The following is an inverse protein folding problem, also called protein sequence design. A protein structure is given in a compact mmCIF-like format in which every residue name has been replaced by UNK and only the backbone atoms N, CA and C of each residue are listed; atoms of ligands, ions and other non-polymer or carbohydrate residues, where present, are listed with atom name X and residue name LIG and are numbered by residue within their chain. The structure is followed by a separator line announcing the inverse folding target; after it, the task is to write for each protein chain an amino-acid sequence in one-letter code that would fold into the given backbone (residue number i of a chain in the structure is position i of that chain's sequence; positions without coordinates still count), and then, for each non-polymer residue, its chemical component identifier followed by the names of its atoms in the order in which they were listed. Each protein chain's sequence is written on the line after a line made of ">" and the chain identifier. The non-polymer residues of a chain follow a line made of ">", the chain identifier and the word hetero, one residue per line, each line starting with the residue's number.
data_IF_248671726632
#
_entry.id   IF_248671726632
#
_cell.length_a   1.000
_cell.length_b   1.000
_cell.length_c   1.000
_cell.angle_alpha   90.00
_cell.angle_beta   90.00
_cell.angle_gamma   90.00
#
_symmetry.space_group_name_H-M   'P 1'
#
loop_
_entity.id
_entity.type
_entity.pdbx_description
1 polymer ?
#
# COMPACT_ATOMS: atom_id res chain seq x y z
N UNK A 1 -0.27 11.38 -18.22
CA UNK A 1 -0.69 10.87 -16.54
C UNK A 1 -1.59 9.87 -16.50
N UNK A 2 -1.03 8.98 -15.86
CA UNK A 2 -1.54 7.69 -15.70
C UNK A 2 -2.99 7.65 -14.67
N UNK A 3 -3.64 6.99 -15.57
CA UNK A 3 -5.10 7.02 -14.43
C UNK A 3 -5.20 5.99 -13.63
N UNK A 4 -5.00 6.21 -12.32
CA UNK A 4 -5.36 5.63 -11.28
C UNK A 4 -7.39 5.43 -11.00
N UNK A 5 -8.10 5.92 -12.04
CA UNK A 5 -9.66 5.80 -12.21
C UNK A 5 -9.79 4.43 -11.51
N UNK A 6 -9.34 3.46 -11.84
CA UNK A 6 -9.96 1.91 -10.84
C UNK A 6 -9.26 1.71 -9.76
N UNK A 7 -8.64 2.47 -9.10
CA UNK A 7 -8.47 2.27 -7.97
C UNK A 7 -9.46 2.87 -6.64
N UNK A 8 -10.31 2.38 -6.55
CA UNK A 8 -11.34 2.64 -5.59
C UNK A 8 -11.26 2.44 -4.20
N UNK A 9 -11.36 2.90 -3.32
CA UNK A 9 -11.54 2.80 -2.06
C UNK A 9 -12.45 1.47 -1.55
N UNK A 10 -11.64 0.82 -0.96
CA UNK A 10 -12.07 -1.09 -0.45
C UNK A 10 -11.57 -1.90 -1.57
N UNK A 11 -10.41 -1.08 -2.38
CA UNK A 11 -9.79 -2.41 -3.22
C UNK A 11 -8.56 -3.12 -2.14
N UNK A 12 -8.69 -5.01 -2.40
CA UNK A 12 -7.53 -5.23 -1.74
C UNK A 12 -6.44 -4.90 -2.49
N UNK A 13 -5.53 -4.92 -1.58
CA UNK A 13 -4.42 -4.76 -1.56
C UNK A 13 -3.03 -6.01 -0.89
N UNK A 14 -2.20 -6.52 -1.92
CA UNK A 14 -1.17 -7.22 -1.29
C UNK A 14 -0.17 -6.29 -1.14
N UNK A 15 0.40 -6.40 0.05
CA UNK A 15 1.79 -5.32 0.52
C UNK A 15 2.99 -6.52 0.66
N UNK A 16 4.01 -5.51 0.15
CA UNK A 16 5.69 -6.88 0.28
C UNK A 16 6.51 -5.34 1.08
N UNK A 17 7.10 -5.44 2.22
CA UNK A 17 7.58 -4.86 2.87
C UNK A 17 9.55 -4.94 1.91
N UNK A 18 9.76 -3.82 1.56
CA UNK A 18 10.82 -3.67 1.08
C UNK A 18 12.36 -3.54 2.29
N UNK A 19 13.50 -3.71 2.40
CA UNK A 19 14.46 -3.52 3.09
C UNK A 19 15.57 -2.32 2.64
N UNK A 20 16.12 -2.19 3.41
CA UNK A 20 17.28 -1.52 2.44
C UNK A 20 18.90 -1.83 1.59
N UNK A 21 18.30 -3.16 1.09
CA UNK A 21 18.99 -4.18 0.04
C UNK A 21 18.29 -4.09 -0.66
N UNK A 22 17.01 -3.80 -0.50
CA UNK A 22 15.83 -4.16 -1.72
C UNK A 22 15.27 -5.28 -2.05
N UNK A 23 15.81 -6.11 -0.84
CA UNK A 23 14.73 -7.16 -0.57
C UNK A 23 13.85 -7.77 0.24
N UNK A 24 13.19 -8.54 -0.14
CA UNK A 24 12.10 -8.52 0.70
C UNK A 24 11.57 -8.63 2.36
N UNK A 25 11.09 -7.81 2.72
CA UNK A 25 11.47 -8.27 4.38
C UNK A 25 10.16 -9.06 4.82
N UNK A 26 9.92 -10.30 5.23
CA UNK A 26 8.72 -10.98 5.98
C UNK A 26 7.60 -11.54 5.01
N UNK A 27 6.22 -11.73 5.28
CA UNK A 27 5.53 -12.43 4.17
C UNK A 27 4.86 -11.18 3.62
N UNK A 28 4.21 -11.85 1.87
CA UNK A 28 3.10 -10.83 1.71
C UNK A 28 2.06 -10.38 3.15
N UNK A 29 1.65 -9.45 3.01
CA UNK A 29 0.63 -8.92 3.90
C UNK A 29 -0.99 -8.41 3.07
N UNK A 30 -1.72 -8.43 3.78
CA UNK A 30 -3.46 -8.13 2.98
C UNK A 30 -3.44 -6.16 3.65
N UNK A 31 -3.54 -5.83 3.02
CA UNK A 31 -4.43 -4.18 3.17
C UNK A 31 -4.90 -4.15 2.20
N UNK A 32 -6.10 -2.92 2.21
CA UNK A 32 -7.53 -2.46 1.70
C UNK A 32 -6.97 -0.57 1.76
N UNK A 33 -7.10 -0.03 0.47
CA UNK A 33 -7.04 1.21 -0.09
C UNK A 33 -8.70 2.02 0.58
N UNK A 34 -8.17 2.81 1.10
CA UNK A 34 -9.05 3.84 1.93
C UNK A 34 -9.59 4.92 1.16
N UNK A 35 -8.67 5.57 0.60
CA UNK A 35 -8.67 7.00 0.01
C UNK A 35 -8.71 6.75 -1.72
N UNK A 36 -9.22 7.07 -2.10
CA UNK A 36 -9.44 6.87 -3.77
C UNK A 36 -7.18 7.65 -3.87
N UNK A 37 -6.61 7.59 -4.67
CA UNK A 37 -5.43 7.88 -5.47
C UNK A 37 -5.56 9.84 -5.70
N UNK A 38 -4.77 10.29 -4.83
CA UNK A 38 -4.92 12.06 -5.08
C UNK A 38 -3.48 12.68 -5.51
N UNK A 39 -3.40 12.46 -6.79
CA UNK A 39 -1.72 12.65 -7.02
C UNK A 39 -0.76 11.61 -6.82
N UNK A 40 0.14 11.93 -6.15
CA UNK A 40 0.78 10.67 -5.53
C UNK A 40 0.83 10.26 -4.52
N UNK A 41 -0.11 10.60 -3.59
CA UNK A 41 -0.47 9.89 -2.34
C UNK A 41 -1.48 9.61 -2.02
N UNK A 42 -1.84 8.77 -1.60
CA UNK A 42 -3.68 7.91 -0.63
C UNK A 42 -2.99 7.29 0.29
N UNK A 43 -4.02 6.71 0.83
CA UNK A 43 -4.65 6.30 2.15
C UNK A 43 -4.92 4.65 2.49
N UNK A 44 -3.99 3.77 3.04
CA UNK A 44 -4.42 2.10 3.15
C UNK A 44 -4.59 2.01 4.77
N UNK A 45 -5.22 0.74 4.76
CA UNK A 45 -5.29 0.08 6.22
C UNK A 45 -4.00 -0.10 6.63
N UNK A 46 -3.69 0.10 7.97
CA UNK A 46 -2.20 -0.80 8.72
C UNK A 46 -2.43 -2.27 8.43
N UNK A 47 -1.73 -2.81 7.73
CA UNK A 47 -1.96 -4.37 7.81
C UNK A 47 -1.79 -5.02 8.60
N UNK A 48 -2.52 -6.17 9.10
CA UNK A 48 -2.82 -7.41 9.95
C UNK A 48 -2.39 -8.03 9.97
N UNK A 49 -1.48 -9.05 10.55
CA UNK A 49 -1.37 -10.43 10.57
C UNK A 49 -1.26 -11.23 11.83
N UNK A 50 -2.11 -12.30 11.98
CA UNK A 50 -2.36 -13.33 13.01
C UNK A 50 -2.90 -12.57 14.72
N UNK A 51 -3.75 -11.68 14.51
CA UNK A 51 -4.60 -10.41 14.93
C UNK A 51 -3.68 -9.31 14.93
N UNK A 52 -2.63 -8.97 15.00
CA UNK A 52 -1.45 -7.79 15.06
C UNK A 52 -1.61 -6.72 14.41
N UNK A 53 -1.16 -5.60 14.24
CA UNK A 53 -1.32 -4.29 13.47
C UNK A 53 0.04 -5.05 13.03
N UNK A 54 0.52 -5.04 11.83
CA UNK A 54 2.28 -5.19 11.13
C UNK A 54 2.79 -3.50 11.32
N UNK A 55 3.90 -3.04 12.07
CA UNK A 55 3.94 -2.12 12.57
C UNK A 55 5.21 -1.52 11.05
N UNK A 56 4.76 -0.13 10.57
CA UNK A 56 5.41 -0.19 9.33
C UNK A 56 6.07 1.37 9.69
N UNK A 57 7.39 1.51 9.83
CA UNK A 57 8.11 3.08 10.02
C UNK A 57 7.78 4.21 8.82
N UNK A 58 8.14 5.31 9.10
CA UNK A 58 8.21 6.26 8.01
C UNK A 58 9.41 5.82 7.51
N UNK A 59 9.61 6.14 6.23
CA UNK A 59 10.15 6.06 5.37
C UNK A 59 10.79 4.33 4.88
N UNK A 60 10.15 3.68 4.97
CA UNK A 60 9.60 2.37 4.48
C UNK A 60 9.18 2.45 3.32
N UNK A 61 9.91 1.59 2.58
CA UNK A 61 9.64 1.31 0.52
C UNK A 61 8.62 -0.08 1.27
N UNK A 62 7.67 0.23 0.42
CA UNK A 62 6.70 -1.33 -0.30
C UNK A 62 6.60 -0.99 -1.28
N UNK A 63 6.15 -2.65 -1.64
CA UNK A 63 5.39 -3.19 -2.91
C UNK A 63 3.78 -3.12 -2.92
N UNK A 64 3.04 -2.74 -3.50
CA UNK A 64 1.79 -2.89 -3.72
C UNK A 64 1.19 -3.61 -4.65
N UNK A 65 0.61 -4.42 -4.46
CA UNK A 65 0.11 -4.90 -5.91
C UNK A 65 -1.63 -5.87 -5.60
N UNK A 66 -1.97 -5.72 -7.07
CA UNK A 66 -3.76 -5.99 -6.85
C UNK A 66 -3.86 -6.74 -8.03
N UNK A 67 -4.92 -7.46 -8.20
CA UNK A 67 -5.90 -7.92 -9.09
C UNK A 67 -6.57 -7.22 -10.41
N UNK A 68 -6.84 -6.56 -11.17
CA UNK A 68 -7.40 -5.93 -11.99
C UNK A 68 -8.32 -6.94 -13.01
N UNK A 69 -9.16 -6.77 -13.15
CA UNK A 69 -9.92 -8.02 -14.50
C UNK A 69 -9.73 -7.52 -15.53
N UNK A 70 -9.42 -6.42 -16.11
CA UNK A 70 -8.81 -6.23 -17.22
C UNK A 70 -7.22 -6.10 -17.71
N UNK A 71 -6.10 -5.70 -17.04
CA UNK A 71 -5.15 -5.92 -17.15
C UNK A 71 -4.42 -6.71 -16.57
N UNK A 72 -4.94 -7.56 -15.76
CA UNK A 72 -4.30 -8.34 -14.80
C UNK A 72 -3.52 -8.08 -13.40
N UNK A 73 -2.46 -8.72 -13.00
CA UNK A 73 -1.55 -8.45 -11.83
C UNK A 73 -1.01 -6.85 -11.78
N UNK A 74 -1.41 -5.74 -11.40
CA UNK A 74 -0.57 -4.22 -11.19
C UNK A 74 -0.27 -4.15 -10.18
N UNK A 75 1.05 -3.52 -9.85
CA UNK A 75 1.76 -3.55 -8.93
C UNK A 75 2.41 -1.87 -8.91
N UNK A 76 2.59 -1.25 -7.83
CA UNK A 76 3.41 -0.04 -7.61
C UNK A 76 3.79 -0.16 -6.14
N UNK A 77 5.31 1.03 -6.63
CA UNK A 77 6.36 0.88 -5.39
C UNK A 77 5.65 2.41 -4.61
N UNK A 78 5.91 2.23 -2.57
CA UNK A 78 5.59 3.08 -2.44
C UNK A 78 6.30 3.19 -1.20
N UNK A 79 6.12 4.66 -0.49
CA UNK A 79 6.91 4.68 0.58
C UNK A 79 6.18 5.38 1.61
N UNK A 80 6.26 4.87 2.84
CA UNK A 80 4.86 5.12 4.06
C UNK A 80 5.65 6.41 4.27
N UNK A 81 4.90 7.22 4.54
CA UNK A 81 4.57 8.55 4.69
C UNK A 81 4.78 9.21 6.24
N UNK A 82 4.03 8.07 6.60
CA UNK A 82 3.19 8.59 8.04
C UNK A 82 2.11 7.55 8.40
N UNK A 83 2.23 7.01 9.93
CA UNK A 83 0.83 6.18 10.14
C UNK A 83 -0.31 7.38 11.01
N UNK A 84 -1.65 7.65 10.04
CA UNK A 84 -2.22 8.05 10.49
C UNK A 84 -2.99 7.58 11.43
N UNK A 85 -4.00 7.64 12.90
CA UNK A 85 -5.36 7.28 13.23
C UNK A 85 -6.39 7.76 13.05
N UNK A 86 -7.12 7.31 12.38
CA UNK A 86 -8.47 7.77 12.02
C UNK A 86 -9.76 7.09 12.62
N UNK A 87 -10.62 7.88 13.62
CA UNK A 87 -11.32 7.35 14.44
C UNK A 87 -10.44 5.84 15.15
N UNK A 88 -10.77 4.75 14.89
CA UNK A 88 -10.29 3.56 15.61
C UNK A 88 -9.46 2.95 14.39
N UNK A 89 -9.28 3.41 13.65
CA UNK A 89 -8.64 2.77 12.65
C UNK A 89 -7.04 2.88 12.05
N UNK A 90 -5.85 1.99 12.50
CA UNK A 90 -4.72 2.90 12.16
C UNK A 90 -4.41 2.42 10.73
N UNK A 91 -3.93 3.43 10.20
CA UNK A 91 -4.04 3.56 8.39
C UNK A 91 -2.79 4.14 8.49
N UNK A 92 -1.99 3.91 7.21
CA UNK A 92 -0.45 4.48 6.47
C UNK A 92 -1.23 5.44 5.28
N UNK A 93 -0.19 6.90 5.10
CA UNK A 93 -0.54 7.61 4.54
C UNK A 93 1.16 7.32 3.64
N UNK A 94 0.32 7.05 2.44
CA UNK A 94 2.32 6.07 1.11
C UNK A 94 2.23 7.45 0.32
N UNK A 95 3.12 7.17 -0.35
CA UNK A 95 3.82 7.97 -1.51
C UNK A 95 3.80 7.53 -2.28
N UNK A 96 2.87 7.41 -3.98
CA UNK A 96 3.86 6.30 -4.81
C UNK A 96 4.88 7.14 -5.42
N UNK A 97 6.06 6.19 -5.65
CA UNK A 97 7.17 6.33 -6.14
C UNK A 97 7.57 6.08 -7.49
N UNK A 98 6.70 4.70 -7.68
CA UNK A 98 6.49 4.34 -9.07
C UNK A 98 5.90 2.93 -9.18
N UNK A 99 6.04 2.53 -10.54
CA UNK A 99 4.96 1.08 -10.93
C UNK A 99 5.75 0.02 -11.54
N UNK A 100 4.81 -0.71 -11.24
CA UNK A 100 5.53 -2.12 -11.56
C UNK A 100 4.73 -2.82 -12.36
N UNK A 101 4.99 -3.39 -13.71
CA UNK A 101 3.94 -3.76 -14.78
C UNK A 101 2.91 -4.49 -13.82
#
# INVERSE_FOLDING_TARGET
>A
MKDFSEMNPGLRLELIIINEDGEWAGGPYITQLLEPVSGDETLIAMPIHRSNLVPLSTGCSIHLSFLDEKTGQMGFQAEVVKTISQERVKALRIRLTGELT
#
